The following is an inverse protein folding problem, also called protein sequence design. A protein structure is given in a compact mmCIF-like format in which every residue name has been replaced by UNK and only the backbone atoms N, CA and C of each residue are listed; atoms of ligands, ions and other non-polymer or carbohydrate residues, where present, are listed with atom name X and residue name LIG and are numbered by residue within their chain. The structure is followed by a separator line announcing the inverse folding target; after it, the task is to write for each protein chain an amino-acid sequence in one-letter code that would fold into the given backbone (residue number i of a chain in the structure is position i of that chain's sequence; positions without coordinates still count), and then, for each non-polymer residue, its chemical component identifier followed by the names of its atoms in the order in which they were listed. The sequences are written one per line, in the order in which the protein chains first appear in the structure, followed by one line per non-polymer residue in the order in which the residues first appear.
data_IF_325234545229
#
_entry.id   IF_325234545229
#
_cell.length_a   1.000
_cell.length_b   1.000
_cell.length_c   1.000
_cell.angle_alpha   90.00
_cell.angle_beta   90.00
_cell.angle_gamma   90.00
#
_symmetry.space_group_name_H-M   'P 1'
#
loop_
_entity.id
_entity.type
_entity.pdbx_description
1 polymer ?
#
# COMPACT_ATOMS: atom_id res chain seq x y z
N UNK A 1 -0.45 4.29 24.77
CA UNK A 1 -1.18 3.16 23.65
C UNK A 1 -0.10 3.06 22.75
N UNK A 2 0.98 2.13 22.68
CA UNK A 2 2.14 1.82 21.72
C UNK A 2 1.85 2.31 20.16
N UNK A 3 2.69 3.23 19.99
CA UNK A 3 2.79 3.70 18.18
C UNK A 3 3.41 2.28 18.07
N UNK A 4 3.06 1.58 16.92
CA UNK A 4 3.89 0.41 16.19
C UNK A 4 5.12 0.45 15.98
N UNK A 5 5.92 0.21 16.34
CA UNK A 5 7.25 -0.22 16.16
C UNK A 5 7.65 -0.18 14.63
N UNK A 6 8.38 1.05 14.71
CA UNK A 6 9.57 0.84 13.54
C UNK A 6 9.52 0.93 12.11
N UNK A 7 9.54 2.37 11.48
CA UNK A 7 10.54 2.98 10.81
C UNK A 7 10.01 4.00 10.29
N UNK A 8 10.10 5.04 11.18
CA UNK A 8 9.69 6.49 10.84
C UNK A 8 10.65 7.66 11.82
N UNK A 9 12.37 7.35 11.83
CA UNK A 9 12.64 8.64 11.96
C UNK A 9 13.39 8.69 10.38
N UNK A 10 14.02 8.52 9.63
CA UNK A 10 14.32 9.30 8.14
C UNK A 10 13.94 9.10 7.25
N UNK A 11 12.53 8.80 7.03
CA UNK A 11 12.14 8.64 5.24
C UNK A 11 11.91 10.37 5.03
N UNK A 12 12.49 10.76 3.86
CA UNK A 12 12.31 12.35 3.83
C UNK A 12 10.31 12.32 3.08
N UNK A 13 10.29 13.16 3.43
CA UNK A 13 8.52 14.02 2.69
C UNK A 13 8.57 13.30 1.33
N UNK A 14 9.46 13.77 0.36
CA UNK A 14 9.21 13.35 -0.98
C UNK A 14 9.33 12.37 -1.26
N UNK A 15 9.99 11.43 0.02
CA UNK A 15 10.08 9.34 -0.46
C UNK A 15 8.50 9.37 0.15
N UNK A 16 8.05 9.61 1.08
CA UNK A 16 6.33 9.63 1.50
C UNK A 16 5.37 10.05 0.88
N UNK A 17 5.78 10.95 -0.55
CA UNK A 17 4.81 11.33 -1.64
C UNK A 17 4.93 10.99 -2.56
N UNK A 18 6.09 9.82 -2.98
CA UNK A 18 6.34 8.86 -3.68
C UNK A 18 5.93 7.74 -3.54
N UNK A 19 5.61 7.30 -2.16
CA UNK A 19 4.86 5.83 -1.85
C UNK A 19 3.20 5.72 -1.82
N UNK A 20 2.97 7.29 -1.76
CA UNK A 20 1.28 7.59 -1.93
C UNK A 20 1.05 7.42 -2.95
N UNK A 21 2.23 8.32 -4.14
CA UNK A 21 1.78 8.43 -5.34
C UNK A 21 1.92 6.88 -5.87
N UNK A 22 2.88 6.06 -5.63
CA UNK A 22 2.73 4.54 -5.98
C UNK A 22 1.67 3.71 -5.29
N UNK A 23 1.25 4.13 -4.30
CA UNK A 23 -0.02 3.06 -4.11
C UNK A 23 -1.40 3.38 -4.95
N UNK A 24 -1.49 4.74 -4.93
CA UNK A 24 -2.41 5.68 -5.86
C UNK A 24 -2.36 5.05 -7.59
N UNK A 25 -1.13 4.88 -7.77
CA UNK A 25 -1.43 4.19 -9.38
C UNK A 25 -1.55 2.85 -9.12
N UNK A 26 -1.01 1.79 -7.95
CA UNK A 26 -1.60 0.99 -7.63
C UNK A 26 -3.08 -0.16 -7.69
N UNK A 27 -3.72 1.26 -6.78
CA UNK A 27 -5.01 1.37 -6.89
C UNK A 27 -5.48 1.36 -8.35
N UNK A 28 -5.53 2.41 -8.82
CA UNK A 28 -5.67 2.73 -10.17
C UNK A 28 -5.93 1.33 -11.22
N UNK A 29 -4.71 0.64 -11.33
CA UNK A 29 -3.42 -0.63 -12.00
C UNK A 29 -4.93 -1.62 -12.01
N UNK A 30 -5.14 -2.02 -10.57
CA UNK A 30 -6.09 -2.74 -10.20
C UNK A 30 -7.77 -2.34 -10.40
N UNK A 31 -8.04 -1.49 -10.67
CA UNK A 31 -9.44 -0.95 -10.86
C UNK A 31 -9.55 -0.85 -12.20
N UNK A 32 -8.40 -0.90 -13.23
CA UNK A 32 -8.50 -0.92 -14.47
C UNK A 32 -8.37 -2.24 -14.50
N UNK A 33 -8.18 -3.00 -14.18
CA UNK A 33 -8.06 -5.18 -14.37
C UNK A 33 -9.09 -5.23 -13.82
N UNK A 34 -10.30 -4.38 -13.74
CA UNK A 34 -11.37 -4.69 -13.02
C UNK A 34 -11.47 -5.55 -11.65
N UNK A 35 -10.02 -5.99 -11.11
CA UNK A 35 -10.37 -6.75 -9.83
C UNK A 35 -10.67 -5.47 -8.55
N UNK A 36 -11.81 -6.35 -7.81
CA UNK A 36 -11.20 -6.16 -6.40
C UNK A 36 -10.53 -6.31 -5.49
N UNK A 37 -10.45 -5.90 -4.49
CA UNK A 37 -9.02 -5.88 -3.64
C UNK A 37 -8.51 -6.96 -3.08
N UNK A 38 -10.26 -7.91 -2.55
CA UNK A 38 -9.58 -9.36 -2.77
C UNK A 38 -9.26 -10.47 -3.44
N UNK A 39 -10.03 -10.23 -4.66
CA UNK A 39 -9.37 -10.86 -5.90
C UNK A 39 -7.99 -10.68 -6.77
N UNK A 40 -7.50 -9.20 -6.37
CA UNK A 40 -5.89 -9.03 -6.69
C UNK A 40 -5.24 -9.79 -5.23
N UNK A 41 -5.28 -9.68 -4.22
CA UNK A 41 -4.77 -10.16 -2.93
C UNK A 41 -4.59 -12.00 -3.23
N UNK A 42 -5.84 -12.95 -3.50
CA UNK A 42 -5.88 -14.15 -3.98
C UNK A 42 -5.14 -14.15 -4.91
N UNK A 43 -4.82 -13.92 -6.26
CA UNK A 43 -3.92 -14.03 -7.26
C UNK A 43 -2.64 -13.35 -6.80
N UNK A 44 -2.24 -12.35 -5.66
CA UNK A 44 -0.90 -12.08 -5.51
C UNK A 44 -0.75 -13.13 -4.43
N UNK A 45 -1.02 -13.82 -3.93
CA UNK A 45 -0.86 -14.83 -2.84
C UNK A 45 -0.76 -13.80 -0.93
N UNK A 46 -1.39 -12.83 -1.29
CA UNK A 46 -1.28 -11.89 0.22
C UNK A 46 -2.48 -11.86 0.68
N UNK A 47 -2.37 -11.48 2.00
CA UNK A 47 -3.52 -11.04 2.74
C UNK A 47 -4.17 -9.92 2.32
N UNK A 48 -5.48 -9.70 2.22
CA UNK A 48 -6.15 -8.65 1.21
C UNK A 48 -6.21 -7.47 2.07
N UNK A 49 -5.78 -7.33 3.39
CA UNK A 49 -5.07 -6.11 4.30
C UNK A 49 -3.81 -5.54 3.81
N UNK A 50 -3.18 -6.63 3.31
CA UNK A 50 -2.00 -5.77 2.23
C UNK A 50 -1.91 -4.93 1.40
N UNK A 51 -3.02 -5.68 0.41
CA UNK A 51 -3.08 -4.75 -0.85
C UNK A 51 -4.34 -3.11 -0.30
N UNK A 52 -4.82 -3.20 0.76
CA UNK A 52 -5.27 -2.31 1.23
C UNK A 52 -4.23 -1.06 1.92
N UNK A 53 -3.12 -1.76 2.54
CA UNK A 53 -2.05 -0.96 3.18
C UNK A 53 -1.29 -0.64 2.22
N UNK A 54 -0.79 -1.23 0.91
CA UNK A 54 -0.48 -0.90 -0.05
C UNK A 54 -1.09 0.33 -0.68
N UNK A 55 -2.13 0.13 -1.35
CA UNK A 55 -3.15 1.26 -2.13
C UNK A 55 -3.03 2.55 -0.78
N UNK A 56 -3.00 2.43 0.48
CA UNK A 56 -3.15 3.76 1.32
C UNK A 56 -1.96 4.41 1.09
N UNK A 57 -0.79 3.54 0.70
CA UNK A 57 0.66 4.32 0.97
C UNK A 57 1.27 4.39 1.77
N UNK A 58 1.09 2.81 2.83
CA UNK A 58 1.25 2.99 4.14
C UNK A 58 2.83 3.03 3.91
N UNK A 59 3.74 3.42 4.37
CA UNK A 59 5.46 2.77 4.49
C UNK A 59 5.51 1.24 5.29
N UNK A 60 6.04 0.57 4.78
CA UNK A 60 7.00 -0.15 5.44
C UNK A 60 5.74 -1.66 5.51
N UNK A 61 5.09 -1.53 4.45
CA UNK A 61 4.25 -2.77 3.58
C UNK A 61 5.02 -3.92 3.02
#
# INVERSE_FOLDING_TARGET
MAQGKRISVDISGEALDAIKALGAAARQARLAAGEGQAAAAARLGVHVQTIGRIEAGEPGV
#
